data_IF_038404861842
#
_entry.id   IF_038404861842
#
_cell.length_a   1.000
_cell.length_b   1.000
_cell.length_c   1.000
_cell.angle_alpha   90.00
_cell.angle_beta   90.00
_cell.angle_gamma   90.00
#
_symmetry.space_group_name_H-M   'P 1'
#
loop_
_entity.id
_entity.type
_entity.pdbx_description
1 polymer ?
#
# COMPACT_ATOMS: atom_id res chain seq x y z
N UNK A 1 -30.25 -5.08 -57.30
CA UNK A 1 -28.66 -5.32 -57.09
C UNK A 1 -27.64 -4.06 -57.07
N UNK A 2 -28.13 -2.66 -57.93
CA UNK A 2 -27.40 -2.11 -57.98
C UNK A 2 -27.38 -0.69 -56.76
N UNK A 3 -28.51 -0.56 -55.87
CA UNK A 3 -28.56 0.15 -54.84
C UNK A 3 -27.52 -0.48 -53.47
N UNK A 4 -27.40 -1.79 -53.56
CA UNK A 4 -27.11 -2.88 -52.34
C UNK A 4 -25.09 -2.22 -52.52
N UNK A 5 -24.56 -2.19 -53.89
CA UNK A 5 -23.45 -1.94 -54.05
C UNK A 5 -23.26 -0.40 -53.92
N UNK A 6 -23.87 0.33 -54.20
CA UNK A 6 -23.90 1.83 -53.94
C UNK A 6 -23.70 2.28 -52.30
N UNK A 7 -24.61 1.53 -51.28
CA UNK A 7 -24.58 1.40 -50.15
C UNK A 7 -23.24 1.04 -49.14
N UNK A 8 -22.46 0.11 -49.85
CA UNK A 8 -21.18 -0.71 -49.60
C UNK A 8 -20.26 0.01 -49.94
N UNK A 9 -19.84 0.93 -51.14
CA UNK A 9 -19.03 1.77 -51.49
C UNK A 9 -19.43 2.81 -50.70
N UNK A 10 -20.23 3.18 -50.06
CA UNK A 10 -20.33 4.59 -49.23
C UNK A 10 -20.09 4.06 -47.69
N UNK A 11 -20.30 2.89 -47.58
CA UNK A 11 -19.91 2.43 -46.49
C UNK A 11 -18.49 2.68 -46.01
N UNK A 12 -17.96 2.13 -47.26
CA UNK A 12 -16.51 1.66 -47.40
C UNK A 12 -15.69 3.09 -47.21
N UNK A 13 -15.85 4.27 -48.04
CA UNK A 13 -15.14 5.60 -47.98
C UNK A 13 -15.35 6.53 -47.00
N UNK A 14 -16.27 5.93 -46.31
CA UNK A 14 -16.15 6.69 -44.38
C UNK A 14 -17.33 6.08 -43.59
N UNK A 15 -16.10 4.57 -43.25
CA UNK A 15 -16.62 3.62 -41.96
C UNK A 15 -16.93 4.59 -40.80
N UNK A 16 -18.03 5.21 -40.40
CA UNK A 16 -17.92 5.50 -39.15
C UNK A 16 -18.28 4.48 -37.85
N UNK A 17 -17.81 4.34 -36.95
CA UNK A 17 -17.83 3.48 -35.81
C UNK A 17 -18.89 4.10 -34.81
N UNK A 18 -20.04 3.87 -34.73
CA UNK A 18 -20.90 3.91 -33.69
C UNK A 18 -20.56 3.62 -31.79
N UNK A 19 -19.58 3.14 -31.74
CA UNK A 19 -19.18 2.42 -30.50
C UNK A 19 -17.81 2.87 -31.27
N UNK A 20 -17.15 3.46 -29.89
CA UNK A 20 -15.61 3.71 -29.38
C UNK A 20 -14.70 1.68 -29.63
N UNK A 21 -13.76 1.98 -30.36
CA UNK A 21 -13.04 0.58 -30.10
C UNK A 21 -12.61 0.34 -28.43
N UNK A 22 -12.64 1.92 -27.79
CA UNK A 22 -11.85 1.55 -26.35
C UNK A 22 -12.98 1.87 -25.28
N UNK A 23 -14.28 1.26 -25.53
CA UNK A 23 -15.72 1.86 -24.73
C UNK A 23 -15.45 0.51 -24.04
N UNK A 24 -15.01 0.84 -22.71
CA UNK A 24 -14.04 0.03 -21.70
C UNK A 24 -15.66 0.28 -20.94
N UNK A 25 -16.61 0.79 -21.09
CA UNK A 25 -18.11 0.13 -20.06
C UNK A 25 -18.96 -1.34 -20.70
N UNK A 26 -18.43 -1.16 -22.16
CA UNK A 26 -19.36 -2.72 -22.24
C UNK A 26 -18.61 -4.15 -22.67
N UNK A 27 -17.49 -3.57 -22.33
CA UNK A 27 -16.18 -4.66 -21.95
C UNK A 27 -16.27 -5.52 -20.80
N UNK A 28 -17.37 -6.26 -20.64
CA UNK A 28 -17.11 -6.50 -18.84
C UNK A 28 -15.86 -7.91 -18.70
N UNK A 29 -15.61 -8.35 -19.85
CA UNK A 29 -14.82 -9.63 -19.74
C UNK A 29 -13.70 -8.32 -19.68
N UNK A 30 -13.10 -7.79 -20.51
CA UNK A 30 -12.11 -6.85 -20.17
C UNK A 30 -11.92 -6.61 -19.07
N UNK A 31 -13.05 -5.58 -18.26
CA UNK A 31 -13.24 -5.44 -17.24
C UNK A 31 -13.02 -6.48 -15.94
N UNK A 32 -13.47 -7.48 -15.86
CA UNK A 32 -13.35 -8.18 -15.27
C UNK A 32 -11.98 -9.03 -14.82
N UNK A 33 -10.82 -9.30 -16.12
CA UNK A 33 -9.71 -9.37 -16.38
C UNK A 33 -9.01 -8.41 -15.80
N UNK A 34 -9.10 -6.95 -16.21
CA UNK A 34 -8.49 -5.96 -15.24
C UNK A 34 -8.12 -6.18 -13.53
N UNK A 35 -9.63 -6.39 -13.35
CA UNK A 35 -9.66 -6.45 -11.58
C UNK A 35 -8.91 -7.80 -11.65
N UNK A 36 -8.76 -8.67 -11.75
CA UNK A 36 -8.18 -10.25 -11.72
C UNK A 36 -6.73 -9.70 -11.72
N UNK A 37 -6.22 -8.87 -12.63
CA UNK A 37 -4.86 -8.67 -12.91
C UNK A 37 -4.48 -7.60 -11.74
N UNK A 38 -5.29 -6.48 -11.40
CA UNK A 38 -5.02 -5.66 -10.36
C UNK A 38 -4.96 -6.33 -9.02
N UNK A 39 -5.72 -7.92 -8.77
CA UNK A 39 -5.91 -8.12 -7.52
C UNK A 39 -4.50 -9.68 -7.12
N UNK A 40 -4.08 -10.13 -8.50
CA UNK A 40 -2.88 -10.31 -8.54
C UNK A 40 -1.67 -9.85 -8.37
N UNK A 41 -1.75 -8.42 -9.05
CA UNK A 41 -0.44 -7.66 -8.57
C UNK A 41 -0.35 -7.40 -7.59
N UNK A 42 -1.76 -7.03 -6.79
CA UNK A 42 -1.58 -6.75 -4.92
C UNK A 42 -1.46 -7.80 -3.97
N UNK A 43 -1.74 -9.24 -4.55
CA UNK A 43 -1.11 -10.10 -4.13
C UNK A 43 0.35 -10.13 -4.06
N UNK A 44 0.86 -10.00 -5.39
CA UNK A 44 2.54 -10.06 -5.62
C UNK A 44 3.57 -9.62 -5.15
N UNK A 45 2.85 -8.07 -4.55
CA UNK A 45 3.49 -6.65 -4.22
C UNK A 45 3.50 -7.08 -2.81
N UNK A 46 2.03 -7.60 -2.19
CA UNK A 46 2.10 -8.35 -0.45
C UNK A 46 3.14 -9.40 -0.27
N UNK A 47 3.49 -10.50 -1.28
CA UNK A 47 4.45 -11.39 -1.21
C UNK A 47 5.98 -10.98 -0.89
N UNK A 48 6.09 -10.35 -2.27
CA UNK A 48 7.50 -9.71 -2.18
C UNK A 48 8.03 -8.91 -0.94
N UNK A 49 7.26 -8.50 -0.36
CA UNK A 49 7.57 -7.66 1.00
C UNK A 49 7.87 -8.58 2.39
N UNK A 50 7.37 -9.90 2.10
CA UNK A 50 6.94 -10.94 2.90
C UNK A 50 8.17 -11.96 2.54
N UNK A 51 9.54 -11.43 2.38
CA UNK A 51 10.89 -12.23 2.74
C UNK A 51 10.88 -13.25 3.69
N UNK A 52 11.04 -14.63 3.48
CA UNK A 52 10.85 -15.59 4.62
C UNK A 52 12.00 -14.98 5.94
N UNK A 53 11.46 -14.45 7.00
CA UNK A 53 12.09 -13.90 7.88
C UNK A 53 11.45 -15.30 9.25
N UNK A 54 13.13 -15.95 9.63
CA UNK A 54 12.77 -16.79 11.04
C UNK A 54 12.79 -15.45 12.10
N UNK A 55 11.54 -15.38 12.44
CA UNK A 55 11.06 -14.39 13.74
C UNK A 55 11.76 -15.56 15.11
N UNK A 56 11.78 -16.51 14.88
CA UNK A 56 12.20 -17.14 16.41
C UNK A 56 13.77 -17.19 16.14
N UNK A 57 14.87 -17.52 15.31
CA UNK A 57 16.26 -17.08 15.46
C UNK A 57 16.81 -16.01 16.40
N UNK A 58 16.50 -14.98 16.59
CA UNK A 58 16.89 -14.39 17.41
C UNK A 58 16.94 -14.64 18.84
N UNK A 59 15.49 -15.46 19.29
CA UNK A 59 15.31 -15.25 20.53
C UNK A 59 16.13 -16.63 20.84
N UNK A 60 15.89 -17.81 19.76
CA UNK A 60 16.69 -19.14 20.08
C UNK A 60 18.21 -19.03 20.35
N UNK A 61 18.49 -18.06 19.08
CA UNK A 61 20.23 -17.52 19.86
C UNK A 61 20.64 -17.09 21.02
N UNK A 62 19.64 -16.19 21.77
CA UNK A 62 19.79 -15.59 23.14
C UNK A 62 19.72 -16.78 23.94
N UNK A 63 18.93 -17.47 23.77
CA UNK A 63 19.33 -19.47 24.88
C UNK A 63 20.46 -19.77 24.50
N UNK A 64 21.48 -19.83 23.40
CA UNK A 64 22.39 -20.46 23.31
C UNK A 64 21.55 -21.99 22.12
N UNK A 65 20.89 -21.46 21.72
CA UNK A 65 20.28 -22.74 20.50
C UNK A 65 20.09 -24.06 21.02
N UNK A 66 19.69 -24.26 22.22
CA UNK A 66 19.27 -25.62 22.92
C UNK A 66 18.55 -26.79 21.84
N UNK A 67 18.45 -27.83 21.85
CA UNK A 67 18.44 -28.66 21.28
C UNK A 67 16.43 -28.81 21.50
N UNK A 68 16.25 -28.79 23.22
CA UNK A 68 14.74 -28.68 23.24
C UNK A 68 15.11 -27.39 24.45
N UNK A 69 13.70 -26.87 24.40
CA UNK A 69 13.46 -25.51 25.09
C UNK A 69 12.09 -25.94 26.03
N UNK A 70 12.31 -26.10 27.58
CA UNK A 70 10.96 -25.71 28.26
C UNK A 70 9.67 -24.89 27.89
N UNK A 71 9.07 -25.73 28.35
CA UNK A 71 7.14 -24.89 28.35
C UNK A 71 7.42 -23.49 28.54
N UNK A 72 7.70 -23.44 29.90
CA UNK A 72 8.41 -21.97 30.47
C UNK A 72 9.15 -21.07 29.52
N UNK A 73 10.11 -21.15 28.86
CA UNK A 73 10.55 -20.74 27.76
C UNK A 73 10.21 -20.32 26.31
N UNK A 74 9.81 -21.67 25.98
CA UNK A 74 8.55 -21.47 24.75
C UNK A 74 7.49 -19.89 24.64
N UNK A 75 7.10 -20.35 26.13
CA UNK A 75 5.67 -19.39 26.16
C UNK A 75 6.42 -17.68 26.34
N UNK A 76 7.71 -17.61 27.39
CA UNK A 76 8.29 -16.28 27.06
C UNK A 76 8.69 -15.68 25.87
N UNK A 77 9.34 -16.75 25.06
CA UNK A 77 9.90 -16.68 23.74
C UNK A 77 8.31 -15.75 22.42
N UNK A 78 7.59 -16.85 22.69
CA UNK A 78 6.37 -16.65 21.77
C UNK A 78 5.94 -15.26 22.49
N UNK A 79 5.41 -15.01 23.81
CA UNK A 79 4.73 -13.64 24.12
C UNK A 79 5.63 -12.57 23.92
N UNK A 80 7.27 -12.54 24.01
CA UNK A 80 7.97 -11.69 23.56
C UNK A 80 8.05 -11.17 22.24
N UNK A 81 8.33 -12.76 20.81
CA UNK A 81 8.43 -11.87 19.74
C UNK A 81 7.19 -11.58 19.37
N UNK A 82 5.83 -12.13 20.16
CA UNK A 82 4.39 -11.17 19.88
C UNK A 82 4.24 -9.69 20.23
N UNK A 83 4.79 -9.37 21.14
CA UNK A 83 5.43 -7.95 21.84
C UNK A 83 6.23 -7.40 20.86
N UNK A 84 7.14 -7.78 20.57
CA UNK A 84 8.42 -6.91 20.03
C UNK A 84 7.42 -6.34 18.66
N UNK A 85 7.14 -8.12 18.34
CA UNK A 85 6.31 -7.43 16.41
C UNK A 85 5.43 -6.32 16.56
N UNK A 86 4.56 -6.67 17.35
CA UNK A 86 3.04 -5.14 17.58
C UNK A 86 4.25 -4.26 17.87
N UNK A 87 5.16 -4.10 18.81
CA UNK A 87 6.08 -2.56 19.12
C UNK A 87 6.35 -2.23 17.98
N UNK A 88 7.37 -2.96 16.60
CA UNK A 88 7.62 -2.56 16.29
C UNK A 88 6.95 -2.37 15.25
N UNK A 89 5.81 -2.76 14.56
CA UNK A 89 4.36 -2.01 13.49
C UNK A 89 4.01 -0.91 13.94
N UNK A 90 3.64 -0.65 15.51
CA UNK A 90 3.27 0.69 16.10
C UNK A 90 4.08 1.63 15.89
N UNK A 91 6.01 1.44 16.38
CA UNK A 91 6.88 2.36 15.81
C UNK A 91 6.84 2.90 14.47
N UNK A 92 6.52 1.98 13.41
CA UNK A 92 6.57 2.29 12.09
C UNK A 92 5.36 3.03 11.86
N UNK A 93 4.01 2.64 12.57
CA UNK A 93 2.53 3.30 12.15
C UNK A 93 3.57 4.93 12.58
N UNK A 94 3.80 5.12 13.43
CA UNK A 94 4.18 6.59 14.86
C UNK A 94 5.54 7.39 13.43
N UNK A 95 5.97 6.57 13.36
CA UNK A 95 6.87 7.57 12.22
C UNK A 95 6.04 7.75 10.95
N UNK A 96 5.38 7.13 10.12
CA UNK A 96 4.53 7.52 8.92
C UNK A 96 3.51 8.63 9.82
N UNK A 97 3.12 8.93 10.78
CA UNK A 97 2.53 9.85 11.41
C UNK A 97 2.95 11.21 11.77
N UNK A 98 4.06 10.96 12.33
CA UNK A 98 5.08 11.75 12.39
C UNK A 98 5.42 12.92 11.10
N UNK A 99 5.75 12.26 9.89
CA UNK A 99 6.48 12.64 8.80
C UNK A 99 4.49 13.45 8.13
N UNK A 100 4.13 12.69 8.60
CA UNK A 100 2.23 13.49 7.58
C UNK A 100 2.33 14.79 8.45
N UNK A 101 1.93 14.54 9.84
CA UNK A 101 2.00 15.86 10.58
C UNK A 101 3.09 17.10 10.36
N UNK A 102 4.13 16.57 9.94
CA UNK A 102 5.29 17.28 9.85
C UNK A 102 5.00 17.94 7.86
N UNK A 103 4.62 17.49 7.33
CA UNK A 103 4.46 18.15 6.14
C UNK A 103 3.01 18.82 6.08
N UNK A 104 2.29 18.10 7.22
CA UNK A 104 1.13 18.92 7.04
C UNK A 104 1.46 20.66 7.82
N UNK A 105 2.35 20.42 8.75
CA UNK A 105 2.53 21.58 9.26
C UNK A 105 3.37 22.52 8.29
N UNK A 106 4.28 22.08 7.34
CA UNK A 106 5.58 22.89 6.15
C UNK A 106 4.44 23.56 5.29
N UNK A 107 3.16 22.57 5.04
CA UNK A 107 2.32 23.20 4.13
C UNK A 107 1.32 24.49 4.37
N UNK A 108 0.71 24.25 6.06
CA UNK A 108 0.43 25.03 6.37
C UNK A 108 1.16 26.47 6.72
N UNK A 109 2.47 26.43 7.60
CA UNK A 109 3.69 27.80 7.46
C UNK A 109 3.85 28.51 6.33
N UNK A 110 3.64 28.00 4.95
CA UNK A 110 3.93 28.16 3.46
C UNK A 110 2.62 29.04 3.48
N UNK A 111 1.49 28.61 3.46
CA UNK A 111 0.31 29.05 3.10
C UNK A 111 0.11 30.46 3.81
N UNK A 112 0.37 30.34 5.20
CA UNK A 112 0.33 32.06 6.18
C UNK A 112 1.62 32.56 5.20
N UNK A 113 2.85 32.36 5.09
CA UNK A 113 3.61 33.32 4.71
C UNK A 113 3.44 33.70 3.17
N UNK A 114 2.48 32.97 2.04
CA UNK A 114 1.82 33.29 0.81
C UNK A 114 0.58 34.38 1.38
N UNK A 115 -0.19 34.21 2.18
CA UNK A 115 -1.03 35.19 2.32
C UNK A 115 -0.66 36.47 3.07
N UNK A 116 0.60 36.50 3.64
CA UNK A 116 0.99 38.05 4.28
C UNK A 116 2.04 38.80 2.53
N UNK A 117 2.38 37.48 2.29
CA UNK A 117 3.45 38.09 1.08
C UNK A 117 2.89 38.16 -0.53
N UNK A 118 1.59 37.81 -0.75
CA UNK A 118 0.48 38.11 -1.82
C UNK A 118 0.77 38.84 -2.84
N UNK A 119 1.20 40.19 -2.04
CA UNK A 119 0.94 41.40 -3.06
C UNK A 119 2.31 41.89 -3.50
N UNK A 120 3.38 41.29 -2.72
CA UNK A 120 4.87 41.71 -3.38
C UNK A 120 5.24 40.28 -4.55
N UNK A 121 4.64 39.43 -4.49
CA UNK A 121 5.04 37.89 -5.29
C UNK A 121 4.48 38.63 -7.15
N UNK A 122 5.92 38.17 -7.50
CA UNK A 122 5.87 38.17 -8.89
C UNK A 122 4.66 36.90 -9.49
N UNK A 123 4.16 37.07 -10.52
CA UNK A 123 3.35 35.99 -11.47
C UNK A 123 3.86 34.81 -11.86
N UNK A 124 5.18 34.71 -11.96
CA UNK A 124 6.66 34.02 -11.67
C UNK A 124 6.49 32.93 -10.48
N UNK A 125 6.46 33.55 -9.50
CA UNK A 125 6.76 32.88 -7.91
C UNK A 125 5.42 32.43 -7.46
N UNK A 126 4.34 32.91 -7.76
CA UNK A 126 2.48 32.62 -7.71
C UNK A 126 2.59 30.85 -8.46
N UNK A 127 3.29 31.17 -9.57
CA UNK A 127 3.11 29.66 -10.55
C UNK A 127 3.63 28.84 -9.53
N UNK A 128 5.23 28.91 -8.76
CA UNK A 128 6.02 28.33 -8.69
C UNK A 128 5.50 27.75 -6.95
N UNK A 129 4.53 28.54 -6.07
CA UNK A 129 4.11 28.21 -5.08
C UNK A 129 2.94 27.39 -5.49
N UNK A 130 2.38 27.39 -6.64
CA UNK A 130 0.86 26.61 -7.08
C UNK A 130 1.47 25.28 -7.49
N UNK A 131 2.57 25.28 -7.96
CA UNK A 131 3.09 23.88 -8.03
C UNK A 131 3.76 23.05 -6.83
N UNK A 132 4.05 23.55 -6.10
CA UNK A 132 4.95 23.54 -4.84
C UNK A 132 3.17 22.80 -4.13
N UNK A 133 2.36 23.57 -3.57
CA UNK A 133 1.23 23.34 -3.16
C UNK A 133 0.87 22.07 -3.61
N UNK A 134 0.60 21.78 -4.88
CA UNK A 134 0.24 20.20 -5.72
C UNK A 134 0.77 19.42 -5.38
N UNK A 135 2.45 19.35 -5.37
CA UNK A 135 3.35 17.97 -4.82
C UNK A 135 3.08 18.02 -3.41
N UNK A 136 3.13 19.33 -2.72
CA UNK A 136 2.66 18.71 -1.32
C UNK A 136 1.37 18.30 -0.72
N UNK A 137 0.29 18.80 -1.55
CA UNK A 137 -0.92 18.12 -1.43
C UNK A 137 -1.13 16.51 -1.55
N UNK A 138 0.00 16.33 -2.67
CA UNK A 138 -0.20 15.00 -3.42
C UNK A 138 0.66 14.23 -2.24
N UNK A 139 1.93 14.56 -1.79
CA UNK A 139 2.76 13.80 -1.09
C UNK A 139 1.91 13.59 0.48
N UNK A 140 1.17 14.25 0.80
CA UNK A 140 0.18 14.38 2.08
C UNK A 140 -1.01 12.99 1.44
N UNK A 141 -1.56 13.23 0.55
CA UNK A 141 -2.43 12.02 0.72
C UNK A 141 -2.06 11.09 0.68
N UNK A 142 -0.48 11.02 -0.68
CA UNK A 142 -0.18 9.73 -0.65
C UNK A 142 0.35 8.60 1.02
N UNK A 143 1.37 9.91 2.00
CA UNK A 143 1.15 9.72 2.96
C UNK A 143 -0.37 8.83 3.63
N UNK A 144 -0.95 9.62 3.82
CA UNK A 144 -2.25 9.39 3.98
C UNK A 144 -2.64 7.90 3.63
N UNK A 145 -2.87 7.36 2.90
CA UNK A 145 -3.29 6.13 2.02
C UNK A 145 -2.17 4.86 2.35
N UNK A 146 -0.99 5.23 2.46
CA UNK A 146 -0.06 4.65 3.48
C UNK A 146 -0.50 4.36 4.86
N UNK A 147 -0.75 5.16 5.43
CA UNK A 147 -0.74 5.22 6.79
C UNK A 147 -2.18 4.53 7.24
N UNK A 148 -3.50 5.07 6.05
CA UNK A 148 -4.54 3.89 6.54
C UNK A 148 -4.59 2.70 6.10
N UNK A 149 -3.70 2.28 4.95
CA UNK A 149 -3.46 0.76 4.49
C UNK A 149 -2.43 -0.01 5.59
N UNK A 150 -1.62 0.57 6.43
CA UNK A 150 -0.63 0.36 7.51
C UNK A 150 -1.66 -0.24 8.64
N UNK A 151 -2.58 0.79 9.00
CA UNK A 151 -3.25 0.45 10.13
C UNK A 151 -4.56 -1.07 9.66
N UNK A 152 -5.09 -1.01 8.52
CA UNK A 152 -5.84 -2.16 8.07
C UNK A 152 -4.74 -3.35 8.33
N UNK A 153 -3.84 -2.96 7.77
CA UNK A 153 -2.85 -4.62 8.04
C UNK A 153 -2.15 -5.07 8.69
N UNK A 154 -2.42 -4.20 10.29
CA UNK A 154 -1.61 -4.43 11.49
C UNK A 154 -2.18 -5.49 12.13
N UNK A 155 -3.80 -5.63 11.92
CA UNK A 155 -4.52 -6.63 12.59
C UNK A 155 -3.94 -8.08 11.53
N UNK A 156 -3.83 -7.82 10.67
CA UNK A 156 -3.90 -8.93 9.20
C UNK A 156 -2.32 -9.76 9.42
N UNK A 157 -1.30 -8.81 9.89
CA UNK A 157 -0.21 -9.03 10.02
C UNK A 157 0.44 -9.69 11.28
N UNK A 158 -0.54 -9.00 12.50
CA UNK A 158 -0.13 -9.89 14.20
C UNK A 158 -0.93 -11.02 14.13
N UNK A 159 -2.05 -11.51 13.22
CA UNK A 159 -2.75 -12.58 13.39
C UNK A 159 -1.58 -13.75 12.44
N UNK A 160 -0.92 -13.13 11.33
CA UNK A 160 -0.34 -14.00 10.60
C UNK A 160 0.72 -14.82 10.56
N UNK A 161 1.58 -14.08 12.33
CA UNK A 161 2.89 -13.71 13.08
C UNK A 161 1.92 -15.03 13.89
N UNK A 162 0.92 -14.66 14.71
CA UNK A 162 0.26 -16.06 15.83
C UNK A 162 -0.05 -17.35 15.20
N UNK A 163 -0.63 -17.30 14.22
CA UNK A 163 -0.43 -18.60 13.28
C UNK A 163 0.38 -19.00 12.88
N UNK A 164 1.72 -18.53 12.36
CA UNK A 164 2.86 -19.19 12.41
C UNK A 164 3.48 -19.69 13.41
N UNK A 165 3.87 -18.85 14.74
CA UNK A 165 4.25 -19.44 15.81
C UNK A 165 3.41 -20.94 16.27
N UNK A 166 2.20 -20.53 16.13
CA UNK A 166 1.44 -21.78 16.59
C UNK A 166 1.72 -23.40 15.67
N UNK A 167 2.19 -23.04 14.28
CA UNK A 167 2.49 -23.58 13.67
C UNK A 167 4.19 -24.11 13.31
N UNK A 168 4.60 -23.84 13.92
CA UNK A 168 6.24 -23.72 14.63
C UNK A 168 6.26 -25.26 14.90
N UNK A 169 7.05 -25.97 14.54
CA UNK A 169 7.60 -27.38 15.16
C UNK A 169 8.71 -26.83 16.00
N UNK A 170 9.12 -25.61 16.52
CA UNK A 170 10.38 -25.20 17.90
C UNK A 170 9.43 -24.71 18.88
N UNK A 171 8.25 -24.94 18.80
CA UNK A 171 7.44 -24.40 20.16
C UNK A 171 5.91 -25.17 19.77
N UNK A 172 5.78 -25.96 19.25
CA UNK A 172 4.99 -27.59 19.46
C UNK A 172 4.78 -27.88 20.44
N UNK A 173 5.68 -27.39 21.91
CA UNK A 173 5.77 -27.90 23.36
C UNK A 173 4.68 -27.02 23.94
N UNK A 174 4.49 -26.06 23.12
CA UNK A 174 3.08 -25.39 23.71
C UNK A 174 1.50 -25.64 23.53
N UNK A 175 1.73 -26.74 22.57
CA UNK A 175 0.65 -26.79 21.81
C UNK A 175 0.18 -28.45 21.95
N UNK A 176 1.17 -29.45 22.25
CA UNK A 176 1.27 -30.33 22.74
C UNK A 176 0.39 -30.74 24.27
#
# INVERSE_FOLDING_TARGET
MASLLKMRAYENESPRQNISIFDVERNLEAREGLKEKELQRKQECDREVEDVVDYLAPYLALLGNPAEINKQQALQIRDDCLFDYRKLLSVRGDKIQKMLNLEKHNLSEKQKWFEENQHILTRTEKEAYSIYCSNKIFHIHTMEMRLQKHQAQFSIRCKKLENYLKNDSRLSILYK
#
